data_IF_159908073739
#
_entry.id   IF_159908073739
#
_cell.length_a   1.000
_cell.length_b   1.000
_cell.length_c   1.000
_cell.angle_alpha   90.00
_cell.angle_beta   90.00
_cell.angle_gamma   90.00
#
_symmetry.space_group_name_H-M   'P 1'
#
loop_
_entity.id
_entity.type
_entity.pdbx_description
1 polymer ?
#
# COMPACT_ATOMS: atom_id res chain seq x y z
N UNK A 1 17.54 51.80 18.50
CA UNK A 1 18.46 50.15 18.60
C UNK A 1 18.94 50.25 17.30
N UNK A 2 20.44 49.93 17.42
CA UNK A 2 20.93 49.33 16.35
C UNK A 2 20.19 48.26 15.55
N UNK A 3 20.51 48.16 13.83
CA UNK A 3 19.78 46.91 13.03
C UNK A 3 20.68 45.81 13.72
N UNK A 4 22.21 45.74 13.69
CA UNK A 4 22.75 44.50 14.52
C UNK A 4 22.04 43.92 15.87
N UNK A 5 21.58 44.92 17.07
CA UNK A 5 20.77 44.47 18.64
C UNK A 5 19.89 44.13 18.13
N UNK A 6 18.97 44.50 16.89
CA UNK A 6 17.49 43.53 16.70
C UNK A 6 17.84 42.26 15.91
N UNK A 7 19.11 42.53 15.27
CA UNK A 7 19.25 40.79 14.39
C UNK A 7 19.16 39.90 15.84
N UNK A 8 20.15 39.90 16.75
CA UNK A 8 21.04 39.20 17.79
C UNK A 8 19.17 39.20 18.21
N UNK A 9 18.77 39.67 19.07
CA UNK A 9 17.36 39.53 19.97
C UNK A 9 16.32 38.72 18.62
N UNK A 10 16.63 38.80 17.46
CA UNK A 10 15.77 37.83 16.59
C UNK A 10 16.17 36.38 16.66
N UNK A 11 17.51 36.22 16.86
CA UNK A 11 18.10 35.51 16.81
C UNK A 11 17.72 34.31 17.95
N UNK A 12 18.06 35.11 18.76
CA UNK A 12 17.86 34.40 20.15
C UNK A 12 16.58 33.97 20.64
N UNK A 13 15.80 35.06 20.39
CA UNK A 13 14.15 34.31 20.34
C UNK A 13 14.21 32.83 19.08
N UNK A 14 14.43 33.19 17.98
CA UNK A 14 13.91 31.88 17.35
C UNK A 14 14.89 30.91 18.01
N UNK A 15 15.99 30.61 17.76
CA UNK A 15 16.73 29.50 19.45
C UNK A 15 15.66 29.03 20.16
N UNK A 16 15.49 30.16 21.14
CA UNK A 16 14.51 30.06 22.52
C UNK A 16 13.44 29.12 21.88
N UNK A 17 12.64 29.64 20.88
CA UNK A 17 11.50 29.19 20.40
C UNK A 17 11.66 27.53 20.00
N UNK A 18 12.59 27.35 18.72
CA UNK A 18 12.90 26.46 18.33
C UNK A 18 13.30 25.14 19.19
N UNK A 19 14.25 25.91 20.80
CA UNK A 19 14.45 24.71 21.60
C UNK A 19 12.97 24.28 22.54
N UNK A 20 12.14 25.50 22.85
CA UNK A 20 10.46 25.11 23.52
C UNK A 20 9.85 24.29 22.57
N UNK A 21 9.76 24.22 21.20
CA UNK A 21 8.98 23.37 20.27
C UNK A 21 9.67 22.14 20.54
N UNK A 22 10.82 22.16 20.19
CA UNK A 22 10.90 20.61 20.20
C UNK A 22 11.16 20.22 21.25
N UNK A 23 10.87 20.52 22.31
CA UNK A 23 11.10 20.23 23.80
C UNK A 23 9.24 19.36 24.08
N UNK A 24 8.54 20.15 23.32
CA UNK A 24 6.75 20.22 23.99
C UNK A 24 6.66 19.00 22.63
N UNK A 25 7.57 19.07 21.52
CA UNK A 25 7.03 17.96 20.36
C UNK A 25 7.49 16.52 20.90
N UNK A 26 8.34 16.29 21.82
CA UNK A 26 9.22 15.45 22.23
C UNK A 26 8.33 14.72 23.87
N UNK A 27 7.16 15.59 24.27
CA UNK A 27 6.62 14.90 24.95
C UNK A 27 5.58 13.81 24.28
N UNK A 28 5.26 13.03 25.31
CA UNK A 28 4.01 12.05 25.29
C UNK A 28 2.77 12.54 25.31
N UNK A 29 2.35 12.46 24.47
CA UNK A 29 0.33 12.80 24.84
C UNK A 29 -0.48 11.67 24.15
N UNK A 30 -1.23 11.72 25.11
CA UNK A 30 -2.54 10.52 24.84
C UNK A 30 -3.93 11.23 24.02
N UNK A 31 -3.69 10.83 22.76
CA UNK A 31 -4.54 11.49 21.62
C UNK A 31 -4.49 10.92 20.40
N UNK A 32 -5.67 10.88 19.95
CA UNK A 32 -6.61 10.16 18.73
C UNK A 32 -5.17 9.62 17.72
N UNK A 33 -4.99 9.22 17.19
CA UNK A 33 -4.11 9.32 15.46
C UNK A 33 -5.04 8.30 14.89
N UNK A 34 -5.18 8.91 13.59
CA UNK A 34 -5.67 8.34 12.70
C UNK A 34 -5.07 7.61 10.89
N UNK A 35 -5.38 6.88 10.94
CA UNK A 35 -4.16 6.11 9.96
C UNK A 35 -5.13 5.59 8.84
N UNK A 36 -4.30 5.84 7.59
CA UNK A 36 -5.46 5.19 6.41
C UNK A 36 -5.26 4.39 5.96
N UNK A 37 -5.75 2.89 6.24
CA UNK A 37 -5.33 1.38 5.75
C UNK A 37 -5.59 1.49 4.73
N UNK A 38 -5.03 0.28 3.59
CA UNK A 38 -4.69 -1.06 2.90
C UNK A 38 -4.72 -1.88 3.14
N UNK A 39 -5.81 -2.53 3.00
CA UNK A 39 -5.08 -4.43 3.17
C UNK A 39 -4.88 -4.63 2.19
N UNK A 40 -3.55 -5.51 2.53
CA UNK A 40 -3.07 -6.47 1.74
C UNK A 40 -3.38 -8.06 2.55
N UNK A 41 -4.33 -8.76 1.37
CA UNK A 41 -4.48 -10.40 2.26
C UNK A 41 -4.27 -11.40 0.85
N UNK A 42 -3.90 -12.49 1.09
CA UNK A 42 -3.87 -13.34 0.09
C UNK A 42 -5.22 -13.95 0.11
N UNK A 43 -6.25 -14.16 -0.20
CA UNK A 43 -7.82 -14.68 -0.55
C UNK A 43 -7.61 -15.20 -1.77
N UNK A 44 -8.23 -16.97 -1.99
CA UNK A 44 -8.44 -17.20 -2.82
C UNK A 44 -9.59 -16.99 -3.55
N UNK A 45 -9.42 -16.73 -4.70
CA UNK A 45 -10.38 -15.70 -5.98
C UNK A 45 -10.49 -14.81 -5.81
N UNK A 46 -9.92 -14.03 -5.23
CA UNK A 46 -9.67 -12.23 -4.57
C UNK A 46 -8.53 -11.85 -5.16
N UNK A 47 -8.95 -10.45 -5.26
CA UNK A 47 -7.13 -9.67 -5.88
C UNK A 47 -6.58 -9.66 -4.19
N UNK A 48 -4.95 -9.73 -4.22
CA UNK A 48 -4.36 -9.04 -2.97
C UNK A 48 -4.32 -7.83 -2.25
N UNK A 49 -5.33 -6.90 -2.97
CA UNK A 49 -4.97 -6.06 -2.48
C UNK A 49 -6.62 -5.33 -2.47
N UNK A 50 -6.86 -4.16 -1.53
CA UNK A 50 -8.05 -3.93 -0.96
C UNK A 50 -8.22 -2.87 -1.95
N UNK A 51 -9.89 -2.81 -2.72
CA UNK A 51 -9.60 -1.47 -3.94
C UNK A 51 -10.11 -0.42 -2.80
N UNK A 52 -10.62 -0.42 -1.25
CA UNK A 52 -10.77 1.20 -0.84
C UNK A 52 -9.43 0.86 -0.07
N UNK A 53 -9.82 2.15 0.71
CA UNK A 53 -9.25 2.28 1.91
C UNK A 53 -9.89 2.32 2.98
N UNK A 54 -9.65 2.12 4.33
CA UNK A 54 -10.36 2.53 5.51
C UNK A 54 -9.56 3.07 6.56
N UNK A 55 -10.18 3.68 7.20
CA UNK A 55 -9.40 4.92 8.32
C UNK A 55 -9.54 4.46 9.36
N UNK A 56 -8.57 4.63 10.22
CA UNK A 56 -8.54 3.62 10.97
C UNK A 56 -8.22 4.32 12.45
N UNK A 57 -9.01 5.14 13.71
CA UNK A 57 -8.82 5.73 14.48
C UNK A 57 -8.63 5.29 15.64
N UNK A 58 -7.29 4.96 16.51
CA UNK A 58 -7.30 4.27 17.63
C UNK A 58 -6.41 5.66 18.97
N UNK A 59 -6.87 5.60 20.08
CA UNK A 59 -6.56 5.54 20.81
C UNK A 59 -5.41 5.85 21.56
N UNK A 60 -4.28 6.88 21.46
CA UNK A 60 -2.80 5.91 21.50
C UNK A 60 -2.16 7.54 22.39
N UNK A 61 -0.81 6.56 23.01
CA UNK A 61 0.43 7.18 23.38
C UNK A 61 1.24 7.70 22.91
N UNK A 62 1.73 8.64 22.13
CA UNK A 62 3.01 8.90 21.01
C UNK A 62 3.04 10.13 21.43
N UNK A 63 4.22 10.80 20.97
CA UNK A 63 5.26 11.86 21.21
C UNK A 63 4.15 12.84 20.23
N UNK A 64 4.37 14.43 20.85
CA UNK A 64 3.40 15.53 19.97
C UNK A 64 3.97 15.81 18.10
N UNK A 65 5.03 15.40 17.79
CA UNK A 65 5.19 15.15 16.84
C UNK A 65 4.51 14.02 15.70
N UNK A 66 4.31 12.91 16.24
CA UNK A 66 3.67 11.75 15.95
C UNK A 66 2.15 12.38 15.51
N UNK A 67 1.48 12.98 16.57
CA UNK A 67 -0.08 13.51 16.85
C UNK A 67 -0.02 14.35 15.65
N UNK A 68 0.72 15.36 15.47
CA UNK A 68 0.81 16.11 14.47
C UNK A 68 0.59 15.50 12.75
N UNK A 69 1.54 14.88 12.93
CA UNK A 69 1.89 14.41 11.68
C UNK A 69 1.01 12.58 11.12
N UNK A 70 0.51 12.07 12.01
CA UNK A 70 -0.92 11.09 11.90
C UNK A 70 -1.87 11.52 10.91
N UNK A 71 -2.69 13.00 11.32
CA UNK A 71 -3.54 13.26 10.37
C UNK A 71 -2.85 14.01 9.29
N UNK A 72 -1.94 13.76 8.68
CA UNK A 72 -1.66 14.76 7.52
C UNK A 72 -1.02 13.58 7.08
N UNK A 73 -0.70 12.50 7.19
CA UNK A 73 -0.06 11.21 6.70
C UNK A 73 -1.15 10.28 6.43
N UNK A 74 -2.84 10.43 7.11
CA UNK A 74 -2.98 9.89 6.43
C UNK A 74 -4.32 10.08 5.71
N UNK A 75 -4.29 11.51 5.32
CA UNK A 75 -4.73 12.42 3.89
C UNK A 75 -3.84 12.20 2.71
N UNK A 76 -2.42 11.71 2.79
CA UNK A 76 -1.53 11.80 1.49
C UNK A 76 -1.35 10.35 1.09
N UNK A 77 -0.84 9.44 2.11
CA UNK A 77 -0.40 8.35 2.16
C UNK A 77 -0.59 7.21 3.07
N UNK A 78 -2.19 6.32 2.30
CA UNK A 78 -2.66 5.26 3.20
C UNK A 78 -1.51 4.15 3.17
N UNK A 79 -1.30 3.57 4.01
CA UNK A 79 -0.71 2.44 4.83
C UNK A 79 -0.87 0.81 4.50
N UNK A 80 -0.10 0.44 3.93
CA UNK A 80 -0.79 -1.20 3.04
C UNK A 80 0.00 -2.26 4.38
N UNK A 81 -1.04 -2.67 5.15
CA UNK A 81 -0.71 -3.92 5.90
C UNK A 81 -1.35 -5.50 5.44
N UNK A 82 -0.26 -5.79 5.70
CA UNK A 82 -0.57 -7.28 5.67
C UNK A 82 -1.28 -8.40 6.24
N UNK A 83 -2.39 -8.22 5.93
CA UNK A 83 -3.35 -9.24 7.07
C UNK A 83 -3.39 -10.99 7.21
N UNK A 84 -3.21 -11.83 7.87
CA UNK A 84 -2.75 -12.48 7.91
C UNK A 84 -4.40 -13.56 7.14
N UNK A 85 -4.58 -14.52 6.30
CA UNK A 85 -6.08 -14.38 6.39
C UNK A 85 -6.96 -14.93 6.96
N UNK A 86 -6.46 -15.88 7.91
CA UNK A 86 -7.23 -15.83 9.69
C UNK A 86 -8.31 -14.48 9.96
N UNK A 87 -7.74 -14.00 10.21
CA UNK A 87 -8.07 -12.43 10.23
C UNK A 87 -9.07 -12.12 9.59
N UNK A 88 -9.14 -11.93 8.48
CA UNK A 88 -9.80 -11.69 7.15
C UNK A 88 -11.46 -12.33 7.30
N UNK A 89 -12.53 -11.95 7.64
CA UNK A 89 -14.00 -12.43 7.31
C UNK A 89 -14.44 -11.58 6.73
N UNK A 90 -15.16 -13.10 6.03
CA UNK A 90 -15.97 -12.68 4.74
C UNK A 90 -17.58 -12.42 5.31
N UNK A 91 -17.65 -11.13 4.44
CA UNK A 91 -19.27 -11.33 4.77
C UNK A 91 -20.26 -10.70 3.80
N UNK A 92 -19.98 -10.39 2.62
CA UNK A 92 -20.85 -10.48 1.29
C UNK A 92 -20.02 -10.41 -0.18
N UNK A 93 -19.98 -11.38 -0.75
CA UNK A 93 -19.66 -11.18 -2.73
C UNK A 93 -17.61 -10.97 -1.84
N UNK A 94 -17.63 -9.56 -2.29
CA UNK A 94 -15.95 -9.14 -2.33
C UNK A 94 -15.52 -7.82 -0.87
N UNK A 95 -16.68 -8.19 -0.68
CA UNK A 95 -16.82 -7.40 1.34
C UNK A 95 -16.07 -8.38 2.21
N UNK A 96 -14.79 -8.24 2.93
CA UNK A 96 -14.35 -8.74 4.19
C UNK A 96 -14.15 -7.39 5.44
N UNK A 97 -14.27 -8.07 6.28
CA UNK A 97 -13.99 -7.25 7.51
C UNK A 97 -12.98 -7.71 8.50
N UNK A 98 -12.49 -6.78 9.52
CA UNK A 98 -11.39 -7.01 9.97
C UNK A 98 -12.31 -6.55 11.33
N UNK A 99 -12.19 -7.27 12.83
CA UNK A 99 -12.33 -6.63 13.92
C UNK A 99 -11.14 -6.00 14.47
N UNK A 100 -11.31 -4.67 15.38
CA UNK A 100 -10.65 -4.26 16.35
C UNK A 100 -10.05 -4.90 17.37
N UNK A 101 -10.13 -6.15 17.72
CA UNK A 101 -9.61 -7.15 18.50
C UNK A 101 -8.47 -7.71 17.89
N UNK A 102 -8.85 -8.11 16.40
CA UNK A 102 -7.64 -8.46 15.63
C UNK A 102 -6.67 -7.49 15.12
N UNK A 103 -6.46 -6.45 15.10
CA UNK A 103 -5.91 -5.08 15.10
C UNK A 103 -4.75 -5.06 16.07
N UNK A 104 -4.92 -5.60 17.11
CA UNK A 104 -3.94 -5.33 18.05
C UNK A 104 -2.55 -5.70 17.40
N UNK A 105 -2.46 -6.98 17.01
CA UNK A 105 -1.05 -7.21 16.51
C UNK A 105 -0.46 -6.46 15.62
N UNK A 106 -1.66 -5.59 14.86
CA UNK A 106 -1.03 -4.98 13.62
C UNK A 106 -0.37 -3.47 13.75
N UNK A 107 -0.60 -3.10 15.28
CA UNK A 107 -0.57 -1.57 15.51
C UNK A 107 0.41 -0.86 15.31
N UNK A 108 1.12 -1.93 15.54
CA UNK A 108 3.09 -1.24 15.02
C UNK A 108 3.29 -0.93 13.12
N UNK A 109 2.64 -2.06 12.68
CA UNK A 109 2.34 -1.54 11.18
C UNK A 109 1.59 0.05 10.80
N UNK A 110 0.42 -0.19 11.25
CA UNK A 110 -0.25 0.79 11.38
C UNK A 110 0.16 2.30 11.67
N UNK A 111 0.82 2.39 12.70
CA UNK A 111 0.74 3.85 13.50
C UNK A 111 2.41 3.65 13.89
N UNK A 112 3.13 2.93 13.50
CA UNK A 112 4.88 2.46 13.54
C UNK A 112 5.14 2.80 14.84
N UNK A 113 6.46 2.65 15.15
CA UNK A 113 7.47 2.55 16.41
C UNK A 113 6.84 3.09 17.19
N UNK A 114 7.39 3.24 18.64
CA UNK A 114 7.00 4.52 19.54
C UNK A 114 5.63 4.89 20.21
N UNK A 115 4.29 4.01 19.42
CA UNK A 115 3.13 4.45 19.55
C UNK A 115 2.37 2.84 20.62
N UNK A 116 2.06 3.44 21.80
CA UNK A 116 1.20 2.83 22.92
C UNK A 116 0.00 3.07 22.38
N UNK A 117 -0.60 1.73 21.80
CA UNK A 117 -1.77 1.83 22.00
C UNK A 117 -2.65 1.67 23.36
N UNK A 118 -3.93 2.40 23.67
CA UNK A 118 -4.54 2.19 24.92
C UNK A 118 -6.23 1.68 24.51
N UNK A 119 -6.87 1.66 23.11
CA UNK A 119 -7.85 1.49 22.63
C UNK A 119 -7.83 2.05 20.88
N UNK A 120 -8.37 0.81 20.41
CA UNK A 120 -9.47 1.51 18.92
C UNK A 120 -10.67 1.82 19.32
N UNK A 121 -11.49 2.89 18.58
CA UNK A 121 -12.29 3.77 18.26
C UNK A 121 -12.96 3.31 17.12
N UNK A 122 -12.46 2.51 15.59
CA UNK A 122 -12.89 1.94 14.85
C UNK A 122 -13.00 0.33 15.51
N UNK A 123 -14.65 -0.28 15.49
CA UNK A 123 -15.06 -1.59 16.24
C UNK A 123 -14.53 -2.47 14.95
N UNK A 124 -14.93 -2.23 14.09
CA UNK A 124 -14.90 -2.83 12.52
C UNK A 124 -14.38 -2.27 11.44
N UNK A 125 -14.10 -2.53 10.78
CA UNK A 125 -12.70 -2.27 9.36
C UNK A 125 -13.52 -2.80 8.22
N UNK A 126 -13.72 -2.32 7.08
CA UNK A 126 -14.50 -2.78 5.62
C UNK A 126 -13.76 -2.83 4.52
N UNK A 127 -13.39 -4.00 4.17
CA UNK A 127 -12.19 -4.02 2.81
C UNK A 127 -13.21 -4.97 2.07
N UNK A 128 -12.64 -3.77 0.41
CA UNK A 128 -13.27 -4.91 -0.50
C UNK A 128 -12.24 -5.36 -1.38
N UNK A 129 -12.18 -6.90 -1.45
CA UNK A 129 -11.12 -7.33 -2.33
C UNK A 129 -12.29 -8.06 -3.49
N UNK A 130 -11.75 -7.58 -4.99
CA UNK A 130 -12.61 -7.62 -6.18
C UNK A 130 -11.73 -8.67 -6.23
N UNK A 131 -13.34 -9.88 -6.73
CA UNK A 131 -13.39 -11.28 -7.31
C UNK A 131 -12.13 -10.96 -8.45
N UNK A 132 -10.91 -12.01 -8.55
CA UNK A 132 -10.44 -12.29 -9.79
C UNK A 132 -10.73 -13.77 -10.81
N UNK A 133 -10.80 -13.11 -11.80
CA UNK A 133 -11.03 -14.70 -13.01
C UNK A 133 -9.72 -14.90 -13.43
N UNK A 134 -9.66 -16.17 -13.95
CA UNK A 134 -8.36 -16.56 -14.81
C UNK A 134 -9.11 -16.61 -16.49
N UNK A 135 -7.89 -16.90 -17.58
CA UNK A 135 -8.03 -16.88 -18.87
C UNK A 135 -6.98 -17.36 -18.83
N UNK A 136 -6.75 -18.96 -19.71
CA UNK A 136 -5.51 -18.97 -20.63
C UNK A 136 -5.71 -18.55 -21.97
N UNK A 137 -4.63 -18.49 -21.89
CA UNK A 137 -4.29 -17.51 -23.52
C UNK A 137 -2.82 -18.35 -24.11
N UNK A 138 -3.52 -18.16 -25.31
CA UNK A 138 -1.87 -18.81 -26.32
C UNK A 138 -1.06 -17.57 -26.12
N UNK A 139 0.62 -17.85 -26.03
CA UNK A 139 1.58 -17.03 -26.30
C UNK A 139 1.75 -17.10 -27.69
N UNK A 140 1.78 -15.78 -28.39
CA UNK A 140 2.39 -15.30 -29.40
C UNK A 140 4.39 -14.99 -29.61
N UNK A 141 5.11 -15.43 -30.06
CA UNK A 141 6.20 -14.87 -30.28
C UNK A 141 6.34 -13.35 -30.86
N UNK A 142 7.12 -12.92 -30.27
CA UNK A 142 7.53 -11.73 -31.08
C UNK A 142 9.18 -11.17 -31.81
N UNK A 143 9.19 -11.95 -33.04
CA UNK A 143 10.64 -12.02 -33.36
C UNK A 143 10.38 -10.83 -34.72
N UNK A 144 12.10 -10.65 -34.58
CA UNK A 144 12.44 -10.35 -35.72
C UNK A 144 14.14 -10.73 -35.99
N UNK A 145 14.14 -11.83 -37.32
CA UNK A 145 15.35 -12.47 -37.48
C UNK A 145 15.68 -12.30 -38.85
N UNK A 146 16.90 -11.89 -39.06
CA UNK A 146 17.89 -11.50 -39.91
C UNK A 146 18.38 -12.80 -40.75
N UNK A 147 18.05 -13.57 -41.33
CA UNK A 147 18.81 -14.60 -42.31
C UNK A 147 20.16 -14.11 -43.25
N UNK A 148 21.20 -15.07 -43.30
CA UNK A 148 22.19 -14.66 -44.09
C UNK A 148 21.90 -14.66 -45.48
N UNK A 149 22.50 -14.48 -46.55
CA UNK A 149 22.17 -14.46 -47.99
C UNK A 149 22.00 -16.33 -48.06
N UNK A 150 20.96 -17.02 -48.57
CA UNK A 150 21.11 -18.26 -48.94
C UNK A 150 20.88 -19.62 -47.79
N UNK A 151 20.34 -18.32 -46.63
CA UNK A 151 19.99 -19.43 -45.51
C UNK A 151 18.29 -18.59 -45.25
N UNK A 152 17.68 -19.72 -44.89
CA UNK A 152 16.39 -19.50 -44.27
C UNK A 152 16.11 -20.69 -43.09
N UNK A 153 14.62 -20.31 -42.75
CA UNK A 153 14.37 -21.35 -41.13
C UNK A 153 13.30 -22.55 -41.65
N UNK A 154 14.04 -23.41 -41.31
CA UNK A 154 13.67 -24.77 -41.49
C UNK A 154 12.34 -25.04 -40.82
N UNK A 155 11.81 -24.00 -39.84
CA UNK A 155 10.62 -24.22 -39.26
C UNK A 155 9.59 -23.31 -38.61
N UNK A 156 8.88 -23.51 -38.09
CA UNK A 156 8.03 -22.25 -36.64
C UNK A 156 9.13 -22.17 -35.64
N UNK A 157 8.93 -21.15 -35.38
CA UNK A 157 9.47 -20.71 -33.47
C UNK A 157 8.63 -21.46 -32.62
N UNK A 158 9.02 -22.26 -31.92
CA UNK A 158 7.93 -23.41 -30.75
C UNK A 158 8.73 -22.05 -29.65
N UNK A 159 7.14 -22.09 -28.64
CA UNK A 159 7.29 -21.55 -27.54
C UNK A 159 6.73 -21.98 -26.35
N UNK A 160 7.74 -22.52 -25.85
CA UNK A 160 7.26 -23.31 -24.46
C UNK A 160 7.31 -22.22 -22.71
N UNK A 161 6.38 -22.16 -22.07
CA UNK A 161 4.57 -22.79 -22.49
C UNK A 161 4.16 -22.11 -23.66
N UNK A 162 3.56 -22.68 -24.34
CA UNK A 162 2.22 -22.28 -25.46
C UNK A 162 1.15 -21.73 -25.29
N UNK A 163 0.88 -21.37 -23.66
CA UNK A 163 -0.41 -20.83 -23.01
C UNK A 163 0.12 -20.75 -21.67
N UNK A 164 -0.29 -19.56 -21.27
CA UNK A 164 -0.17 -18.97 -20.03
C UNK A 164 -1.84 -18.22 -19.20
N UNK A 165 -1.44 -18.57 -17.96
CA UNK A 165 -2.72 -18.02 -17.50
C UNK A 165 -2.69 -16.78 -16.83
N UNK A 166 -3.96 -15.96 -17.00
CA UNK A 166 -3.92 -14.67 -17.03
C UNK A 166 -5.16 -14.56 -15.57
N UNK A 167 -4.34 -13.59 -14.74
CA UNK A 167 -5.38 -13.59 -13.35
C UNK A 167 -6.00 -11.70 -13.16
N UNK A 168 -7.05 -11.84 -13.36
CA UNK A 168 -7.51 -10.24 -13.54
C UNK A 168 -9.09 -10.23 -13.41
N UNK A 169 -9.32 -9.11 -13.42
CA UNK A 169 -11.16 -8.74 -13.43
C UNK A 169 -11.81 -9.64 -14.83
N UNK A 170 -12.86 -10.10 -14.58
CA UNK A 170 -13.45 -10.57 -15.50
C UNK A 170 -13.18 -9.74 -17.13
N UNK A 171 -13.80 -8.41 -16.92
CA UNK A 171 -13.99 -7.00 -17.74
C UNK A 171 -12.57 -7.55 -18.42
N UNK A 172 -11.69 -7.15 -18.29
CA UNK A 172 -10.11 -6.65 -18.55
C UNK A 172 -9.97 -8.15 -19.29
N UNK A 173 -10.07 -9.10 -18.79
CA UNK A 173 -9.70 -10.49 -19.14
C UNK A 173 -11.11 -10.82 -20.66
N UNK A 174 -11.50 -10.95 -20.60
CA UNK A 174 -12.26 -10.67 -22.15
C UNK A 174 -11.59 -10.63 -22.84
N UNK A 175 -11.16 -9.07 -23.08
CA UNK A 175 -10.44 -8.37 -23.90
C UNK A 175 -9.44 -8.97 -24.58
N UNK A 176 -8.32 -9.76 -23.36
CA UNK A 176 -7.36 -10.22 -23.88
C UNK A 176 -7.64 -11.44 -24.24
N UNK A 177 -7.17 -11.55 -25.72
CA UNK A 177 -6.76 -12.60 -26.51
C UNK A 177 -5.72 -13.84 -26.50
N UNK A 178 -4.78 -13.33 -26.59
CA UNK A 178 -2.91 -13.66 -26.47
C UNK A 178 -2.38 -12.72 -25.85
N UNK A 179 -1.56 -13.09 -25.45
CA UNK A 179 -0.29 -12.48 -24.85
C UNK A 179 1.02 -12.63 -26.01
N UNK A 180 1.81 -11.68 -25.53
CA UNK A 180 3.29 -11.33 -26.53
C UNK A 180 4.28 -11.86 -25.94
N UNK A 181 5.23 -12.04 -26.23
CA UNK A 181 6.90 -12.42 -25.60
C UNK A 181 7.37 -10.64 -25.83
N UNK A 182 8.33 -10.68 -24.94
CA UNK A 182 9.17 -9.36 -25.33
C UNK A 182 10.29 -9.95 -26.58
N UNK A 183 10.22 -8.49 -27.56
CA UNK A 183 11.03 -8.97 -29.10
C UNK A 183 12.24 -9.35 -29.01
N UNK A 184 12.45 -10.71 -29.39
CA UNK A 184 13.98 -10.83 -30.04
C UNK A 184 13.97 -10.69 -31.18
N UNK A 185 15.02 -9.99 -30.82
CA UNK A 185 16.08 -9.33 -31.84
C UNK A 185 17.17 -10.61 -32.08
N UNK A 186 17.23 -11.24 -33.76
CA UNK A 186 18.86 -11.42 -33.80
C UNK A 186 19.20 -11.63 -34.89
#
# INVERSE_FOLDING_TARGET
>A
ISGRDLAVFLLALLLAFSTWLIHNLSLKYNDYLTASVIAQCNIEGHSNISLNRTDVIARCRATGYKVIMSDIRARRTPVTVNFAPAVMKHMEDDLFYVLSSDLTEYTHMIYGDGVTLEHYVSDTLFFRFPSVDYKKVPVTPVYSISYMPQHMSDGQLQVVPDSVTLYGMSQKLENVTQVFTEPIKH
#
